data_IF_217357662261
#
_entry.id   IF_217357662261
#
_cell.length_a   1.000
_cell.length_b   1.000
_cell.length_c   1.000
_cell.angle_alpha   90.00
_cell.angle_beta   90.00
_cell.angle_gamma   90.00
#
_symmetry.space_group_name_H-M   'P 1'
#
loop_
_entity.id
_entity.type
_entity.pdbx_description
1 polymer ?
#
# COMPACT_ATOMS: atom_id res chain seq x y z
N UNK A 1 10.44 16.74 -11.77
CA UNK A 1 9.87 15.63 -10.83
C UNK A 1 10.74 15.26 -9.86
N UNK A 2 11.72 15.14 -9.68
CA UNK A 2 12.22 13.79 -8.75
C UNK A 2 12.39 15.09 -6.93
N UNK A 3 12.66 16.20 -6.94
CA UNK A 3 12.89 16.88 -6.02
C UNK A 3 11.29 16.80 -4.72
N UNK A 4 10.19 16.98 -5.66
CA UNK A 4 8.55 17.11 -4.10
C UNK A 4 8.64 15.46 -4.13
N UNK A 5 8.77 14.97 -5.17
CA UNK A 5 8.93 13.23 -4.54
C UNK A 5 9.63 12.57 -3.81
N UNK A 6 10.73 12.89 -3.65
CA UNK A 6 11.64 13.26 -2.43
C UNK A 6 11.48 13.45 -1.40
N UNK A 7 10.91 15.13 -1.22
CA UNK A 7 10.90 15.39 -0.31
C UNK A 7 9.57 15.27 0.33
N UNK A 8 8.52 14.80 -0.26
CA UNK A 8 7.22 13.75 0.34
C UNK A 8 7.91 12.19 0.97
N UNK A 9 8.40 12.14 0.55
CA UNK A 9 8.97 10.00 1.12
C UNK A 9 9.85 10.51 2.04
N UNK A 10 10.36 11.63 2.35
CA UNK A 10 11.39 11.73 3.02
C UNK A 10 10.52 12.41 4.36
N UNK A 11 9.61 13.23 4.34
CA UNK A 11 8.75 13.69 5.13
C UNK A 11 7.95 12.79 6.11
N UNK A 12 7.41 11.61 4.63
CA UNK A 12 6.73 10.53 5.32
C UNK A 12 7.28 9.74 6.33
N UNK A 13 8.72 9.33 5.56
CA UNK A 13 9.35 8.13 6.24
C UNK A 13 9.89 9.27 8.00
N UNK A 14 9.81 10.58 8.09
CA UNK A 14 9.76 11.43 9.46
C UNK A 14 8.60 11.46 10.42
N UNK A 15 7.84 11.48 9.50
CA UNK A 15 6.61 11.04 10.51
C UNK A 15 6.19 10.04 10.99
N UNK A 16 6.12 8.79 10.10
CA UNK A 16 5.96 7.25 10.56
C UNK A 16 7.27 6.84 11.37
N UNK A 17 7.30 7.11 11.94
CA UNK A 17 8.50 6.69 13.13
C UNK A 17 8.79 5.09 13.02
N UNK A 18 9.50 4.11 13.68
CA UNK A 18 9.01 2.89 13.92
C UNK A 18 8.51 2.81 15.20
N UNK A 19 7.18 1.67 15.02
CA UNK A 19 6.07 1.91 16.09
C UNK A 19 5.27 0.85 15.69
N UNK A 20 3.94 0.77 16.41
CA UNK A 20 3.20 -0.41 16.34
C UNK A 20 2.29 0.57 15.29
N UNK A 21 2.20 1.40 14.86
CA UNK A 21 0.78 1.93 14.01
C UNK A 21 1.93 2.08 12.60
N UNK A 22 3.02 2.17 12.63
CA UNK A 22 3.96 1.93 11.56
C UNK A 22 3.60 0.25 10.79
N UNK A 23 4.25 -0.25 11.77
CA UNK A 23 3.90 -1.86 11.57
C UNK A 23 2.19 -2.41 11.21
N UNK A 24 1.82 -2.17 11.75
CA UNK A 24 0.31 -2.40 11.65
C UNK A 24 0.12 -1.95 10.10
N UNK A 25 0.43 -0.63 9.73
CA UNK A 25 0.31 0.03 8.56
C UNK A 25 0.93 -0.58 7.42
N UNK A 26 2.11 -1.43 7.88
CA UNK A 26 2.79 -2.50 6.82
C UNK A 26 2.38 -3.88 6.87
N UNK A 27 1.54 -4.31 7.43
CA UNK A 27 0.91 -5.28 7.88
C UNK A 27 2.07 -6.46 8.86
N UNK A 28 2.93 -5.82 9.35
CA UNK A 28 3.87 -6.92 10.27
C UNK A 28 3.03 -8.25 10.57
N UNK A 29 1.99 -7.37 11.95
CA UNK A 29 1.09 -8.80 12.50
C UNK A 29 0.95 -9.59 11.50
N UNK A 30 0.53 -9.30 10.62
CA UNK A 30 -0.05 -10.45 9.42
C UNK A 30 1.28 -10.81 8.33
N UNK A 31 1.92 -10.75 8.43
CA UNK A 31 3.39 -10.96 7.66
C UNK A 31 2.84 -10.73 6.58
N UNK A 32 1.90 -9.70 5.92
CA UNK A 32 1.92 -9.24 4.48
C UNK A 32 1.45 -7.60 4.58
N UNK A 33 1.95 -7.51 3.45
CA UNK A 33 1.09 -5.68 3.44
C UNK A 33 -0.31 -5.38 3.34
N UNK A 34 -0.73 -4.40 4.15
CA UNK A 34 -1.90 -4.06 4.52
C UNK A 34 -2.70 -3.18 3.48
N UNK A 35 -1.81 -2.51 2.57
CA UNK A 35 -2.23 -1.98 1.26
C UNK A 35 -3.37 -2.81 0.68
N UNK A 36 -2.53 -3.84 -0.02
CA UNK A 36 -3.22 -4.41 -1.33
C UNK A 36 -4.91 -4.89 -0.42
N UNK A 37 -5.02 -5.69 0.85
CA UNK A 37 -6.21 -5.85 0.87
C UNK A 37 -7.33 -4.90 0.92
N UNK A 38 -6.77 -3.87 1.76
CA UNK A 38 -7.78 -2.42 1.62
C UNK A 38 -7.94 -1.38 0.51
N UNK A 39 -6.92 -1.87 0.07
CA UNK A 39 -7.15 -1.49 -1.69
C UNK A 39 -8.57 -1.98 -2.62
N UNK A 40 -8.24 -3.41 -2.20
CA UNK A 40 -9.53 -4.53 -2.95
C UNK A 40 -10.67 -4.33 -2.21
N UNK A 41 -11.12 -3.88 -1.10
CA UNK A 41 -12.32 -3.72 -0.31
C UNK A 41 -12.81 -2.67 -0.69
N UNK A 42 -12.01 -1.32 -1.39
CA UNK A 42 -12.10 -0.31 -1.33
C UNK A 42 -12.87 0.17 -3.29
N UNK A 43 -12.18 -0.31 -3.60
CA UNK A 43 -12.62 -0.75 -5.01
C UNK A 43 -13.58 -1.64 -5.91
N UNK A 44 -13.77 -2.67 -4.62
CA UNK A 44 -15.17 -3.63 -4.57
C UNK A 44 -16.13 -2.84 -4.22
N UNK A 45 -16.26 -2.12 -3.06
CA UNK A 45 -17.30 -1.03 -2.83
C UNK A 45 -17.58 0.06 -4.14
N UNK A 46 -16.86 0.49 -4.58
CA UNK A 46 -16.85 1.63 -5.85
C UNK A 46 -17.01 0.68 -7.15
N UNK A 47 -16.90 -0.33 -7.18
CA UNK A 47 -17.30 -1.50 -8.72
C UNK A 47 -18.88 -1.90 -8.24
N UNK A 48 -18.88 -2.45 -7.19
CA UNK A 48 -20.10 -2.52 -6.60
C UNK A 48 -21.43 -1.34 -6.43
N UNK A 49 -21.37 -0.70 -6.06
CA UNK A 49 -21.70 1.17 -6.71
C UNK A 49 -21.92 1.13 -7.51
N UNK A 50 -21.28 0.91 -8.50
CA UNK A 50 -21.54 1.46 -9.78
C UNK A 50 -22.40 0.78 -10.79
N UNK A 51 -21.81 -0.92 -10.60
CA UNK A 51 -22.77 -2.42 -11.46
C UNK A 51 -24.37 -1.94 -10.78
N UNK A 52 -24.51 -1.87 -9.27
CA UNK A 52 -26.01 -1.64 -8.82
C UNK A 52 -26.31 -0.34 -9.48
N UNK A 53 -25.36 0.78 -9.59
CA UNK A 53 -26.57 2.07 -10.40
C UNK A 53 -26.55 1.92 -12.02
N UNK A 54 -25.88 1.31 -12.45
CA UNK A 54 -26.43 0.54 -13.94
C UNK A 54 -27.42 -0.02 -14.37
N UNK A 55 -27.68 -1.01 -13.13
CA UNK A 55 -28.67 -1.59 -12.79
C UNK A 55 -30.36 -1.15 -12.32
N UNK A 56 -30.15 0.24 -11.91
CA UNK A 56 -30.79 0.94 -11.62
C UNK A 56 -31.23 0.80 -10.36
N UNK A 57 -30.91 -0.13 -9.77
CA UNK A 57 -30.78 -0.75 -8.89
C UNK A 57 -31.21 0.37 -7.17
N UNK A 58 -31.66 -0.04 -5.99
CA UNK A 58 -31.78 0.53 -4.85
C UNK A 58 -30.66 2.27 -4.64
N UNK A 59 -30.95 3.47 -4.46
CA UNK A 59 -30.14 4.07 -4.07
C UNK A 59 -29.27 4.45 -2.93
N UNK A 60 -30.03 3.45 -1.75
CA UNK A 60 -30.00 3.82 -0.27
C UNK A 60 -28.46 2.61 -0.85
N UNK A 61 -28.42 1.28 -1.00
CA UNK A 61 -27.60 0.60 -1.18
C UNK A 61 -26.56 1.20 -1.98
N UNK A 62 -26.06 1.78 -3.13
CA UNK A 62 -25.19 2.71 -3.76
C UNK A 62 -24.71 3.72 -3.10
N UNK A 63 -25.29 4.33 -2.38
CA UNK A 63 -24.45 5.67 -1.21
C UNK A 63 -24.00 4.80 0.14
N UNK A 64 -24.76 3.45 0.44
CA UNK A 64 -24.18 2.67 0.98
C UNK A 64 -22.80 2.40 0.76
N UNK A 65 -22.32 1.67 -0.29
CA UNK A 65 -21.15 0.72 -0.67
C UNK A 65 -20.16 2.35 -1.10
N UNK A 66 -20.57 3.60 -1.65
CA UNK A 66 -20.29 4.51 -2.10
C UNK A 66 -19.46 5.02 -0.54
N UNK A 67 -20.08 4.93 0.91
CA UNK A 67 -19.36 5.90 1.69
C UNK A 67 -18.58 4.44 2.27
N UNK A 68 -18.84 3.23 1.97
CA UNK A 68 -18.28 2.41 2.67
C UNK A 68 -16.62 2.33 1.88
N UNK A 69 -16.70 2.34 0.45
CA UNK A 69 -15.57 2.67 -0.49
C UNK A 69 -14.81 3.77 0.27
N UNK A 70 -15.35 5.16 0.17
CA UNK A 70 -14.65 5.87 0.93
C UNK A 70 -14.25 6.00 2.40
N UNK A 71 -14.54 5.67 3.09
CA UNK A 71 -14.15 5.05 4.57
C UNK A 71 -13.14 4.09 4.48
N UNK A 72 -13.54 3.01 3.33
CA UNK A 72 -12.40 1.82 3.49
C UNK A 72 -10.65 2.64 2.53
N UNK A 73 -10.93 3.93 1.94
CA UNK A 73 -9.89 4.28 0.95
C UNK A 73 -9.06 5.03 2.21
N UNK A 74 -9.57 5.56 3.39
CA UNK A 74 -8.60 6.41 4.31
C UNK A 74 -7.30 5.75 4.81
N UNK A 75 -7.79 4.48 5.16
CA UNK A 75 -6.46 3.28 5.99
C UNK A 75 -5.72 2.95 4.39
N UNK A 76 -6.46 2.40 3.71
CA UNK A 76 -6.14 2.35 1.84
C UNK A 76 -4.48 2.78 1.68
N UNK A 77 -4.98 4.50 2.07
CA UNK A 77 -3.45 5.34 1.40
C UNK A 77 -3.01 5.52 2.52
N UNK A 78 -3.46 5.57 3.73
CA UNK A 78 -1.96 5.51 5.38
C UNK A 78 -1.09 4.48 4.79
N UNK A 79 -1.71 3.21 4.68
CA UNK A 79 -0.53 1.78 4.52
C UNK A 79 -0.07 2.12 2.82
N UNK A 80 -0.73 2.40 1.80
CA UNK A 80 0.04 2.75 0.53
C UNK A 80 0.86 3.98 0.65
N UNK A 81 0.86 4.69 1.33
CA UNK A 81 1.90 6.13 1.57
C UNK A 81 2.72 5.80 2.36
N UNK A 82 3.11 4.46 3.45
CA UNK A 82 4.08 4.07 4.54
C UNK A 82 4.47 3.16 3.51
N UNK A 83 4.23 2.57 2.84
CA UNK A 83 4.89 1.30 1.85
C UNK A 83 5.77 1.70 1.01
N UNK A 84 5.06 3.20 -0.12
CA UNK A 84 5.81 3.77 -0.78
C UNK A 84 6.57 4.48 -0.77
N UNK A 85 6.83 5.28 0.71
CA UNK A 85 7.74 5.90 1.45
C UNK A 85 9.02 5.55 1.19
N UNK A 86 9.58 3.89 1.50
CA UNK A 86 10.40 3.06 1.52
C UNK A 86 10.82 2.32 0.05
N UNK A 87 10.17 2.72 -0.95
CA UNK A 87 10.84 2.11 -2.28
C UNK A 87 11.66 2.60 -3.10
N UNK A 88 12.38 2.45 -4.28
CA UNK A 88 13.50 2.90 -5.32
C UNK A 88 12.71 4.25 -6.02
N UNK A 89 13.56 4.68 -5.87
CA UNK A 89 13.19 6.23 -6.92
C UNK A 89 11.77 5.71 -8.24
N UNK A 90 12.56 4.77 -8.96
CA UNK A 90 11.87 4.48 -9.85
C UNK A 90 10.45 3.89 -9.42
N UNK A 91 9.99 3.39 -8.49
CA UNK A 91 9.07 3.09 -8.26
C UNK A 91 8.20 3.91 -7.59
N UNK A 92 8.99 4.99 -6.78
CA UNK A 92 8.50 6.13 -5.98
C UNK A 92 7.28 7.01 -7.10
N UNK A 93 8.47 7.53 -8.66
CA UNK A 93 7.64 7.70 -9.61
C UNK A 93 6.52 7.24 -9.97
N UNK A 94 6.45 5.84 -10.01
CA UNK A 94 5.50 5.46 -11.06
C UNK A 94 4.09 5.45 -9.80
N UNK A 95 4.19 5.07 -8.27
CA UNK A 95 3.42 5.28 -7.42
C UNK A 95 3.19 6.42 -7.12
N UNK A 96 3.81 7.96 -7.47
CA UNK A 96 3.22 9.00 -7.19
C UNK A 96 1.97 9.35 -8.42
N UNK A 97 2.24 8.99 -9.61
CA UNK A 97 1.05 8.72 -10.62
C UNK A 97 -0.30 8.11 -9.84
N UNK A 98 0.15 7.44 -9.73
CA UNK A 98 -0.64 6.05 -8.78
C UNK A 98 -1.46 6.59 -7.77
N UNK A 99 -0.87 7.46 -6.54
CA UNK A 99 -1.48 8.19 -5.79
C UNK A 99 -2.79 9.10 -6.38
N UNK A 100 -2.00 9.92 -7.47
CA UNK A 100 -2.88 11.26 -7.85
C UNK A 100 -4.01 10.80 -8.24
N UNK A 101 -3.94 9.37 -9.13
CA UNK A 101 -5.18 8.94 -10.29
C UNK A 101 -6.35 8.37 -8.80
N UNK A 102 -5.78 7.95 -8.05
CA UNK A 102 -6.22 7.46 -6.78
C UNK A 102 -6.73 8.58 -6.21
N UNK A 103 -6.35 9.32 -5.61
CA UNK A 103 -6.86 10.72 -5.24
C UNK A 103 -8.06 11.45 -5.84
N UNK A 104 -8.08 11.29 -7.05
CA UNK A 104 -8.84 11.55 -8.12
C UNK A 104 -9.95 10.93 -7.78
N UNK A 105 -10.02 9.67 -8.32
CA UNK A 105 -11.02 8.33 -7.77
C UNK A 105 -11.69 8.76 -6.32
N UNK A 106 -10.76 8.94 -5.54
CA UNK A 106 -11.57 9.31 -3.87
C UNK A 106 -12.39 10.72 -4.07
N UNK A 107 -11.96 11.82 -5.09
CA UNK A 107 -12.69 12.83 -5.09
C UNK A 107 -14.09 12.76 -6.28
N UNK A 108 -13.82 12.09 -6.90
CA UNK A 108 -14.79 11.60 -7.65
C UNK A 108 -15.73 10.92 -7.04
N UNK A 109 -15.75 10.20 -6.76
CA UNK A 109 -16.53 9.36 -5.79
C UNK A 109 -16.92 9.80 -4.58
N UNK A 110 -16.68 11.15 -4.05
CA UNK A 110 -16.91 11.74 -2.61
C UNK A 110 -18.17 12.69 -3.12
N UNK A 111 -17.96 13.14 -4.75
CA UNK A 111 -18.32 13.98 -5.52
C UNK A 111 -19.94 13.30 -5.69
N UNK A 112 -20.00 12.20 -6.20
CA UNK A 112 -20.75 11.38 -6.51
C UNK A 112 -21.68 10.96 -5.30
N UNK A 113 -21.18 10.51 -4.37
CA UNK A 113 -22.45 10.82 -2.64
C UNK A 113 -22.64 11.92 -2.76
N UNK A 114 -22.18 13.33 -2.51
CA UNK A 114 -22.40 14.29 -2.49
C UNK A 114 -23.94 14.68 -3.29
N UNK A 115 -23.31 14.70 -4.71
CA UNK A 115 -24.49 15.40 -5.57
C UNK A 115 -26.26 14.04 -5.32
N UNK A 116 -25.69 12.57 -5.18
CA UNK A 116 -27.20 12.08 -4.99
C UNK A 116 -27.53 12.01 -3.32
N UNK A 117 -27.12 12.83 -2.13
CA UNK A 117 -27.43 13.22 -1.20
C UNK A 117 -28.33 14.69 -1.03
N UNK A 118 -27.66 15.21 -2.55
CA UNK A 118 -28.85 16.49 -2.61
C UNK A 118 -30.10 16.37 -3.67
N UNK A 119 -30.18 15.39 -4.00
CA UNK A 119 -31.04 14.79 -5.22
C UNK A 119 -30.56 14.94 -6.50
N UNK A 120 -28.88 15.00 -7.17
CA UNK A 120 -28.98 14.73 -8.09
C UNK A 120 -27.97 13.57 -9.02
N UNK A 121 -28.99 12.65 -9.27
CA UNK A 121 -28.89 11.38 -8.93
C UNK A 121 -27.58 10.91 -10.61
N UNK A 122 -28.72 11.55 -11.47
CA UNK A 122 -27.80 11.64 -12.77
C UNK A 122 -26.23 12.35 -12.70
N UNK A 123 -26.20 13.19 -11.68
CA UNK A 123 -24.87 14.33 -11.56
C UNK A 123 -24.11 13.08 -10.65
N UNK A 124 -24.29 11.98 -9.77
CA UNK A 124 -23.82 10.75 -9.28
C UNK A 124 -23.06 10.22 -9.96
N UNK A 125 -24.35 9.65 -10.70
CA UNK A 125 -23.85 8.92 -11.87
C UNK A 125 -22.54 8.73 -12.80
N UNK A 126 -22.42 10.13 -13.11
CA UNK A 126 -21.49 10.86 -14.32
C UNK A 126 -20.29 10.60 -13.14
N UNK A 127 -20.13 11.21 -12.15
CA UNK A 127 -19.38 11.25 -11.56
C UNK A 127 -18.74 9.61 -10.82
N UNK A 128 -19.72 8.78 -11.01
CA UNK A 128 -19.36 7.41 -10.21
C UNK A 128 -18.45 6.54 -11.32
N UNK A 129 -19.04 7.07 -12.85
CA UNK A 129 -18.53 6.08 -13.63
C UNK A 129 -17.23 7.12 -14.17
N UNK A 130 -16.68 8.49 -13.92
CA UNK A 130 -15.51 9.03 -14.08
C UNK A 130 -14.61 8.20 -13.32
N UNK A 131 -14.76 8.11 -11.39
CA UNK A 131 -14.61 7.93 -10.72
C UNK A 131 -13.78 6.65 -10.37
N UNK A 132 -14.63 5.81 -11.53
CA UNK A 132 -14.30 4.19 -11.67
C UNK A 132 -13.06 3.81 -13.05
N UNK A 133 -13.31 4.68 -14.03
CA UNK A 133 -11.91 4.87 -14.98
C UNK A 133 -10.82 5.80 -14.19
N UNK A 134 -10.75 6.67 -13.52
CA UNK A 134 -10.00 7.31 -12.38
C UNK A 134 -9.03 5.97 -11.68
N UNK A 135 -10.31 5.71 -10.72
CA UNK A 135 -9.43 4.05 -9.87
C UNK A 135 -9.35 3.02 -10.22
N UNK A 136 -9.17 2.30 -11.68
CA UNK A 136 -9.01 1.46 -12.57
C UNK A 136 -7.77 1.73 -13.70
N UNK A 137 -7.63 3.06 -13.67
CA UNK A 137 -5.78 3.52 -13.61
C UNK A 137 -4.91 3.03 -13.02
N UNK A 138 -5.33 3.80 -11.83
CA UNK A 138 -4.84 3.67 -10.19
C UNK A 138 -4.58 2.08 -10.11
N UNK A 139 -5.50 1.02 -10.32
CA UNK A 139 -5.27 0.32 -10.18
C UNK A 139 -4.22 -0.69 -11.09
N UNK A 140 -4.79 -0.06 -12.20
CA UNK A 140 -3.71 -0.71 -13.33
C UNK A 140 -2.41 -0.46 -12.71
N UNK A 141 -2.03 1.27 -12.60
CA UNK A 141 -0.71 1.42 -12.21
C UNK A 141 -0.37 0.68 -11.10
N UNK A 142 -0.86 0.28 -10.06
CA UNK A 142 -0.86 -0.63 -9.08
C UNK A 142 -0.57 -2.02 -8.83
N UNK A 143 -0.81 -3.11 -10.26
CA UNK A 143 -0.73 -4.11 -10.89
C UNK A 143 1.00 -3.75 -11.59
N UNK A 144 0.97 -2.88 -12.17
CA UNK A 144 2.52 -2.40 -12.73
C UNK A 144 3.59 -2.40 -11.85
N UNK A 145 3.36 -1.58 -10.81
CA UNK A 145 4.21 -1.83 -9.51
C UNK A 145 4.26 -2.81 -8.66
N UNK A 146 3.12 -4.05 -8.57
CA UNK A 146 3.50 -4.96 -7.79
C UNK A 146 3.68 -6.55 -8.95
N UNK A 147 3.64 -5.85 -9.54
CA UNK A 147 4.18 -7.65 -11.02
C UNK A 147 4.99 -7.40 -11.76
N UNK A 148 4.83 -5.93 -12.08
CA UNK A 148 6.46 -6.22 -13.46
C UNK A 148 7.50 -5.14 -12.24
N UNK A 149 7.45 -4.16 -11.52
CA UNK A 149 8.44 -3.66 -10.58
C UNK A 149 8.36 -4.20 -9.14
N UNK A 150 7.93 -5.46 -9.31
CA UNK A 150 8.03 -6.03 -8.19
C UNK A 150 8.26 -5.34 -6.80
N UNK A 151 7.33 -4.08 -6.64
CA UNK A 151 7.51 -3.33 -5.45
C UNK A 151 6.71 -3.99 -4.45
N UNK A 152 7.59 -4.10 -3.04
CA UNK A 152 6.75 -4.99 -2.00
C UNK A 152 6.82 -6.60 -2.05
N UNK A 153 7.66 -6.87 -3.21
CA UNK A 153 7.21 -8.29 -3.35
C UNK A 153 8.76 -8.80 -2.37
N UNK A 154 8.97 -10.72 -2.51
CA UNK A 154 9.76 -11.22 -2.08
C UNK A 154 10.26 -11.37 -2.98
N UNK A 155 11.91 -10.63 -3.09
CA UNK A 155 12.96 -11.04 -4.11
C UNK A 155 14.20 -11.80 -3.99
N UNK A 156 13.34 -13.07 -2.34
CA UNK A 156 14.46 -14.19 -2.14
C UNK A 156 13.47 -15.40 -2.03
N UNK A 157 12.48 -15.70 -2.92
CA UNK A 157 12.00 -17.08 -2.60
C UNK A 157 12.76 -18.33 -2.98
N UNK A 158 13.61 -18.01 -3.60
CA UNK A 158 14.38 -19.19 -3.88
C UNK A 158 14.97 -19.34 -2.57
N UNK A 159 15.40 -18.58 -1.17
CA UNK A 159 16.44 -19.29 -0.09
C UNK A 159 15.71 -19.83 0.60
N UNK A 160 14.80 -20.35 0.82
CA UNK A 160 13.84 -21.49 1.34
C UNK A 160 14.27 -22.96 0.74
N UNK A 161 15.02 -23.04 -0.71
CA UNK A 161 14.85 -23.77 -1.24
C UNK A 161 16.75 -24.28 -1.64
N UNK A 162 17.29 -23.06 -1.09
CA UNK A 162 18.64 -23.60 -1.24
C UNK A 162 20.11 -23.80 0.31
N UNK A 163 18.89 -23.57 1.24
CA UNK A 163 19.27 -24.36 2.14
C UNK A 163 18.30 -25.29 3.16
N UNK A 164 18.49 -26.12 3.74
CA UNK A 164 17.78 -26.78 4.54
C UNK A 164 17.05 -26.34 5.76
N UNK A 165 15.77 -26.17 5.40
CA UNK A 165 14.46 -25.91 6.92
C UNK A 165 15.14 -26.62 8.27
N UNK A 166 15.57 -24.99 9.24
CA UNK A 166 16.09 -25.31 10.40
C UNK A 166 16.83 -24.50 10.61
N UNK A 167 17.86 -24.23 11.80
CA UNK A 167 18.59 -23.60 12.56
C UNK A 167 20.12 -23.38 12.10
N UNK A 168 20.71 -22.50 11.68
CA UNK A 168 22.08 -22.30 10.76
C UNK A 168 22.88 -21.52 11.67
N UNK A 169 24.14 -22.40 12.13
CA UNK A 169 25.34 -21.20 12.35
C UNK A 169 25.85 -20.76 11.36
N UNK A 170 25.41 -19.44 11.78
CA UNK A 170 26.30 -18.03 10.73
C UNK A 170 27.23 -17.53 11.19
N UNK A 171 27.57 -17.45 12.72
CA UNK A 171 28.51 -16.36 12.79
C UNK A 171 28.66 -16.68 14.07
N UNK A 172 29.62 -16.14 15.25
CA UNK A 172 29.57 -16.15 16.62
C UNK A 172 29.27 -14.89 16.80
N UNK A 173 28.59 -14.77 17.97
CA UNK A 173 27.76 -13.09 18.26
C UNK A 173 28.65 -12.43 18.30
N UNK A 174 29.73 -12.33 19.06
CA UNK A 174 30.99 -11.87 19.42
C UNK A 174 31.54 -11.04 18.40
N UNK A 175 31.60 -11.52 17.01
CA UNK A 175 32.04 -11.02 15.72
C UNK A 175 30.62 -10.16 14.52
N UNK A 176 30.10 -9.85 15.61
CA UNK A 176 29.31 -8.51 14.87
C UNK A 176 28.91 -7.57 15.90
N UNK A 177 29.41 -6.23 14.99
CA UNK A 177 29.15 -5.02 15.13
C UNK A 177 28.03 -4.20 15.70
N UNK A 178 27.96 -4.11 16.75
CA UNK A 178 26.88 -2.76 17.20
C UNK A 178 26.31 -2.49 16.53
N UNK A 179 24.67 -2.30 16.30
CA UNK A 179 23.56 -1.51 15.30
C UNK A 179 24.15 -1.36 13.77
N UNK A 180 25.71 -2.11 13.23
CA UNK A 180 25.89 -2.10 12.09
C UNK A 180 25.64 -3.66 11.24
N UNK A 181 24.94 -3.36 10.17
CA UNK A 181 24.71 -4.91 9.56
C UNK A 181 26.33 -5.47 8.60
N UNK A 182 26.28 -6.24 9.08
CA UNK A 182 27.63 -7.14 8.11
C UNK A 182 26.92 -8.31 7.67
N UNK A 183 27.51 -8.53 5.76
CA UNK A 183 27.31 -9.87 5.28
C UNK A 183 28.20 -10.50 5.64
N UNK A 184 27.08 -12.11 5.55
CA UNK A 184 27.67 -13.12 5.99
C UNK A 184 27.02 -14.29 5.05
N UNK A 185 28.10 -15.58 4.72
CA UNK A 185 27.22 -16.39 4.16
C UNK A 185 26.81 -17.74 4.91
N UNK A 186 26.06 -18.15 3.93
CA UNK A 186 25.58 -19.68 4.24
C UNK A 186 25.11 -19.97 3.20
N UNK A 187 26.16 -21.29 3.23
CA UNK A 187 26.45 -21.78 1.98
C UNK A 187 26.27 -20.98 0.75
N UNK A 188 25.52 -20.61 -0.11
CA UNK A 188 25.61 -19.92 -1.27
C UNK A 188 24.65 -18.46 -1.43
N UNK A 189 23.95 -18.86 -0.04
CA UNK A 189 23.15 -17.41 0.01
C UNK A 189 24.02 -16.49 1.03
N UNK A 190 24.04 -15.12 0.28
CA UNK A 190 24.49 -13.80 1.17
C UNK A 190 23.83 -13.05 2.22
N UNK A 191 23.75 -13.11 3.49
CA UNK A 191 23.01 -12.42 4.71
C UNK A 191 23.12 -11.92 5.64
N UNK A 192 22.81 -10.71 5.43
CA UNK A 192 23.25 -9.77 6.30
C UNK A 192 22.39 -9.93 7.78
N UNK A 193 23.09 -9.64 8.81
CA UNK A 193 22.99 -9.83 10.02
C UNK A 193 23.49 -8.52 10.49
N UNK A 194 22.95 -8.52 11.72
CA UNK A 194 23.55 -6.86 12.71
C UNK A 194 23.11 -7.76 13.97
N UNK A 195 23.89 -7.25 15.25
CA UNK A 195 23.10 -7.20 16.69
C UNK A 195 22.87 -5.65 16.57
N UNK A 196 21.48 -6.10 17.24
CA UNK A 196 20.39 -5.06 17.38
C UNK A 196 20.62 -4.56 18.77
N UNK A 197 20.99 -2.86 19.41
CA UNK A 197 21.30 -2.80 20.85
C UNK A 197 20.30 -3.28 21.60
N UNK A 198 19.79 -3.80 22.40
CA UNK A 198 18.79 -4.15 23.35
C UNK A 198 17.66 -2.74 23.33
N UNK A 199 16.74 -3.18 22.84
CA UNK A 199 16.17 -1.83 23.42
C UNK A 199 15.66 -1.76 24.68
N UNK A 200 16.10 -0.90 25.47
CA UNK A 200 16.32 -0.29 26.86
C UNK A 200 14.57 0.43 26.54
N UNK A 201 13.67 -0.66 27.41
CA UNK A 201 12.31 0.11 27.54
C UNK A 201 12.45 1.33 28.50
N UNK A 202 12.38 2.45 28.04
CA UNK A 202 11.81 3.30 28.70
C UNK A 202 10.27 4.11 28.74
#
# INVERSE_FOLDING_TARGET
>A
MDRPIRALAKTMRQRLRPGLVRDLLHGVPTGKPAHPPLAQAALGCWISATLLDAAKADQRAVRLLLAAGIATSLPTAAAGLTDWSSLHQEQQRVGFVHLAANVLALGLFSGSLLARVRGRERAGRALSYAGLAAGGFGGYLGGHLAYRMAAGANHAPQVSHLVPLGWHDLCLLKDLPDGRPVSRRLGYISLSSCCGAPRTSR
#
